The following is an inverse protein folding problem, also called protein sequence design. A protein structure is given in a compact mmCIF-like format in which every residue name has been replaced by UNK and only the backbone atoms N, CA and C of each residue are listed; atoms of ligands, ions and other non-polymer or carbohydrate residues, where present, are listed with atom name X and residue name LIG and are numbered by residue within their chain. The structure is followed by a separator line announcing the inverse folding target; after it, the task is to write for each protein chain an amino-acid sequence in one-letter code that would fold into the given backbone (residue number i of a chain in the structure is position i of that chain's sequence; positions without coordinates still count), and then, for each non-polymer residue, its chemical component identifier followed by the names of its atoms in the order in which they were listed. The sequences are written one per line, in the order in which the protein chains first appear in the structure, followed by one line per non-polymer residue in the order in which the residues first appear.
data_IF_449621893966
#
_entry.id   IF_449621893966
#
_cell.length_a   1.000
_cell.length_b   1.000
_cell.length_c   1.000
_cell.angle_alpha   90.00
_cell.angle_beta   90.00
_cell.angle_gamma   90.00
#
_symmetry.space_group_name_H-M   'P 1'
#
loop_
_entity.id
_entity.type
_entity.pdbx_description
1 polymer ?
#
# COMPACT_ATOMS: atom_id res chain seq x y z
N UNK A 1 -11.62 -30.36 2.30
CA UNK A 1 -10.37 -30.86 1.65
C UNK A 1 -9.13 -30.71 2.96
N UNK A 2 -8.51 -31.72 3.73
CA UNK A 2 -8.16 -31.07 4.95
C UNK A 2 -6.82 -30.73 4.69
N UNK A 3 -6.28 -29.56 4.15
CA UNK A 3 -4.95 -29.23 4.50
C UNK A 3 -4.14 -29.63 5.69
N UNK A 4 -2.90 -30.28 5.09
CA UNK A 4 -2.03 -30.14 6.75
C UNK A 4 -1.38 -29.08 6.54
N UNK A 5 -0.91 -28.85 7.66
CA UNK A 5 0.24 -27.37 8.17
C UNK A 5 1.30 -27.52 7.07
N UNK A 6 1.84 -28.11 6.65
CA UNK A 6 3.00 -28.26 5.68
C UNK A 6 2.73 -27.62 4.74
N UNK A 7 1.37 -27.53 4.19
CA UNK A 7 0.58 -27.29 3.49
C UNK A 7 0.33 -25.55 3.03
N UNK A 8 0.42 -24.74 4.78
CA UNK A 8 0.11 -23.50 5.01
C UNK A 8 1.49 -23.22 5.01
N UNK A 9 2.78 -23.14 5.06
CA UNK A 9 3.71 -22.99 5.10
C UNK A 9 3.95 -22.64 3.71
N UNK A 10 3.52 -23.48 2.84
CA UNK A 10 4.46 -23.68 1.37
C UNK A 10 3.36 -22.77 0.65
N UNK A 11 2.37 -22.29 1.15
CA UNK A 11 1.55 -21.39 1.18
C UNK A 11 1.87 -19.69 1.07
N UNK A 12 2.82 -19.39 2.51
CA UNK A 12 3.00 -18.19 2.86
C UNK A 12 4.57 -18.20 1.88
N UNK A 13 5.29 -18.68 1.62
CA UNK A 13 6.66 -19.32 0.87
C UNK A 13 6.33 -18.85 -0.34
N UNK A 14 4.68 -19.64 -1.32
CA UNK A 14 4.52 -19.26 -2.81
C UNK A 14 3.68 -17.78 -2.63
N UNK A 15 3.47 -17.45 -2.25
CA UNK A 15 2.64 -16.02 -2.31
C UNK A 15 4.19 -14.92 -2.10
N UNK A 16 5.18 -15.13 -1.30
CA UNK A 16 6.15 -14.38 -1.33
C UNK A 16 7.03 -14.67 -2.90
N UNK A 17 7.33 -15.66 -3.07
CA UNK A 17 8.85 -16.49 -3.99
C UNK A 17 8.02 -17.04 -4.95
N UNK A 18 6.18 -17.43 -5.31
CA UNK A 18 5.90 -18.16 -6.46
C UNK A 18 4.34 -17.70 -6.44
N UNK A 19 4.64 -15.92 -6.88
CA UNK A 19 3.09 -15.19 -7.02
C UNK A 19 2.22 -16.16 -8.02
N UNK A 20 2.86 -17.24 -8.77
CA UNK A 20 2.26 -17.66 -10.24
C UNK A 20 1.63 -18.63 -9.48
N UNK A 21 1.31 -19.11 -8.62
CA UNK A 21 0.83 -20.59 -8.44
C UNK A 21 -0.68 -19.61 -7.53
N UNK A 22 -0.66 -18.54 -7.14
CA UNK A 22 -1.61 -18.32 -6.40
C UNK A 22 -2.42 -17.22 -7.59
N UNK A 23 -2.23 -16.57 -8.68
CA UNK A 23 -2.63 -15.85 -9.57
C UNK A 23 -3.00 -16.32 -10.53
N UNK A 24 -2.41 -18.14 -11.18
CA UNK A 24 -3.35 -18.77 -11.69
C UNK A 24 -4.68 -19.92 -11.08
N UNK A 25 -4.52 -19.61 -10.00
CA UNK A 25 -5.97 -20.29 -9.33
C UNK A 25 -7.01 -19.31 -9.17
N UNK A 26 -6.36 -17.94 -9.48
CA UNK A 26 -7.82 -16.85 -9.43
C UNK A 26 -8.76 -17.39 -10.79
N UNK A 27 -8.31 -17.19 -11.84
CA UNK A 27 -9.06 -16.91 -13.16
C UNK A 27 -10.14 -18.23 -13.40
N UNK A 28 -9.61 -19.15 -12.86
CA UNK A 28 -11.11 -20.28 -12.77
C UNK A 28 -12.48 -19.91 -11.71
N UNK A 29 -12.57 -18.47 -11.41
CA UNK A 29 -13.52 -18.12 -10.54
C UNK A 29 -14.88 -17.17 -11.13
N UNK A 30 -15.03 -17.05 -12.59
CA UNK A 30 -15.73 -16.45 -13.35
C UNK A 30 -17.48 -17.03 -13.69
N UNK A 31 -16.86 -18.80 -12.91
CA UNK A 31 -18.48 -19.50 -13.55
C UNK A 31 -18.92 -20.03 -11.89
N UNK A 32 -18.02 -19.29 -10.66
CA UNK A 32 -18.60 -19.98 -9.18
C UNK A 32 -19.76 -19.36 -9.06
N UNK A 33 -20.72 -20.40 -8.14
CA UNK A 33 -21.78 -19.64 -7.34
C UNK A 33 -22.12 -18.43 -6.73
N UNK A 34 -22.77 -18.37 -6.38
CA UNK A 34 -22.92 -16.67 -5.54
C UNK A 34 -22.25 -16.88 -3.84
N UNK A 35 -22.92 -17.78 -3.61
CA UNK A 35 -22.36 -18.46 -2.01
C UNK A 35 -20.80 -18.80 -1.86
N UNK A 36 -20.31 -19.45 -3.04
CA UNK A 36 -18.88 -19.94 -3.33
C UNK A 36 -18.02 -18.18 -3.58
N UNK A 37 -18.42 -17.62 -4.11
CA UNK A 37 -17.93 -15.98 -4.42
C UNK A 37 -18.10 -15.25 -2.97
N UNK A 38 -19.01 -15.11 -2.52
CA UNK A 38 -19.04 -15.08 -1.19
C UNK A 38 -18.07 -15.35 -0.17
N UNK A 39 -18.14 -16.26 -0.01
CA UNK A 39 -17.04 -17.30 0.87
C UNK A 39 -16.26 -17.09 0.82
N UNK A 40 -15.30 -16.95 -0.62
CA UNK A 40 -14.25 -16.50 -1.23
C UNK A 40 -13.64 -15.04 -0.70
N UNK A 41 -14.58 -14.02 -1.02
CA UNK A 41 -14.66 -12.33 -0.13
C UNK A 41 -14.05 -12.47 1.26
N UNK A 42 -15.36 -13.29 1.75
CA UNK A 42 -15.30 -13.11 3.11
C UNK A 42 -13.67 -14.01 3.50
N UNK A 43 -13.05 -15.24 2.98
CA UNK A 43 -12.18 -15.57 3.48
C UNK A 43 -11.08 -14.87 2.83
N UNK A 44 -10.92 -13.77 1.94
CA UNK A 44 -9.73 -13.09 1.31
C UNK A 44 -9.73 -12.08 2.22
N UNK A 45 -10.76 -11.38 2.82
CA UNK A 45 -11.05 -10.01 3.95
C UNK A 45 -10.50 -10.85 5.27
N UNK A 46 -11.10 -11.72 5.74
CA UNK A 46 -9.92 -12.20 6.98
C UNK A 46 -8.84 -12.58 6.76
N UNK A 47 -8.54 -13.44 5.43
CA UNK A 47 -6.73 -13.11 5.30
C UNK A 47 -6.24 -11.52 5.40
N UNK A 48 -6.66 -10.81 5.19
CA UNK A 48 -6.31 -9.76 5.08
C UNK A 48 -6.20 -8.85 6.35
N UNK A 49 -7.25 -8.93 6.90
CA UNK A 49 -7.36 -8.27 8.22
C UNK A 49 -6.24 -8.95 9.16
N UNK A 50 -5.83 -10.64 9.15
CA UNK A 50 -5.12 -10.79 9.92
C UNK A 50 -3.68 -10.59 9.76
N UNK A 51 -3.27 -10.67 8.53
CA UNK A 51 -2.23 -9.78 7.90
C UNK A 51 -2.08 -8.51 8.53
N UNK A 52 -2.96 -7.98 8.42
CA UNK A 52 -2.72 -6.13 9.06
C UNK A 52 -2.42 -6.49 9.83
N UNK A 53 -3.22 -7.16 10.99
CA UNK A 53 -3.20 -6.72 12.54
C UNK A 53 -1.05 -7.30 13.17
N UNK A 54 -1.31 -8.28 12.02
CA UNK A 54 0.03 -9.26 12.58
C UNK A 54 1.06 -7.92 11.85
N UNK A 55 0.96 -7.07 11.11
CA UNK A 55 2.17 -6.29 10.50
C UNK A 55 1.74 -4.44 10.71
N UNK A 56 0.67 -4.23 11.54
CA UNK A 56 0.38 -3.04 12.14
C UNK A 56 1.06 -3.20 13.51
N UNK A 57 1.25 -4.45 14.29
CA UNK A 57 1.72 -4.89 15.21
C UNK A 57 3.20 -4.49 15.59
N UNK A 58 4.08 -4.82 14.85
CA UNK A 58 6.02 -4.42 14.37
C UNK A 58 5.79 -2.50 14.67
N UNK A 59 5.13 -2.85 13.26
CA UNK A 59 4.81 -0.70 13.46
C UNK A 59 4.47 0.19 14.89
N UNK A 60 3.36 -0.27 15.35
CA UNK A 60 2.93 -0.03 16.66
C UNK A 60 3.94 -0.20 17.84
N UNK A 61 4.74 -1.31 18.11
CA UNK A 61 5.55 -1.40 18.99
C UNK A 61 6.60 -0.14 18.85
N UNK A 62 6.99 -0.05 17.00
CA UNK A 62 7.77 0.93 17.25
C UNK A 62 7.73 2.38 17.39
N UNK A 63 6.65 2.48 17.83
CA UNK A 63 6.13 4.08 17.70
C UNK A 63 6.16 4.39 19.43
N UNK A 64 5.93 2.94 20.02
CA UNK A 64 6.26 3.13 21.93
C UNK A 64 7.31 4.13 22.07
N UNK A 65 7.35 5.20 22.58
CA UNK A 65 8.45 6.18 23.19
C UNK A 65 8.44 7.08 22.29
N UNK A 66 7.69 7.20 21.19
CA UNK A 66 8.03 8.45 20.15
C UNK A 66 6.82 9.47 20.21
N UNK A 67 5.82 8.58 19.85
CA UNK A 67 4.31 9.45 20.58
C UNK A 67 3.71 9.10 21.73
N UNK A 68 3.40 9.94 22.38
CA UNK A 68 3.07 9.58 23.72
C UNK A 68 1.47 9.24 23.53
N UNK A 69 1.31 8.13 23.17
CA UNK A 69 -0.22 7.03 22.85
C UNK A 69 0.41 5.87 23.17
N UNK A 70 -0.54 4.92 23.75
CA UNK A 70 -0.38 3.53 24.21
C UNK A 70 -0.11 2.89 22.87
N UNK A 71 0.15 1.20 23.26
CA UNK A 71 0.27 0.45 21.93
C UNK A 71 -1.08 0.93 20.80
N UNK A 72 -2.43 -0.06 21.92
CA UNK A 72 -3.83 0.19 21.45
C UNK A 72 -3.96 1.11 20.21
N UNK A 73 -4.35 2.21 20.95
CA UNK A 73 -4.61 3.44 20.41
C UNK A 73 -3.85 3.59 18.46
N UNK A 74 -2.51 3.23 18.47
CA UNK A 74 -1.18 2.72 17.43
C UNK A 74 -1.38 1.88 16.51
N UNK A 75 -2.02 1.04 17.26
CA UNK A 75 -2.35 -0.44 16.56
C UNK A 75 -3.68 0.28 15.81
N UNK A 76 -4.41 0.84 16.03
CA UNK A 76 -5.85 1.09 15.88
C UNK A 76 -5.40 1.55 14.60
N UNK A 77 -5.04 2.88 14.57
CA UNK A 77 -4.95 3.81 13.57
C UNK A 77 -3.71 3.11 12.59
N UNK A 78 -2.70 2.42 12.74
CA UNK A 78 -1.63 2.10 12.06
C UNK A 78 -2.49 1.05 10.72
N UNK A 79 -3.20 -0.16 11.55
CA UNK A 79 -4.33 -1.16 11.13
C UNK A 79 -5.19 -0.55 10.20
N UNK A 80 -6.14 0.78 10.36
CA UNK A 80 -6.97 1.67 9.80
C UNK A 80 -6.41 2.23 8.71
N UNK A 81 -4.82 2.98 8.71
CA UNK A 81 -4.47 3.52 7.45
C UNK A 81 -3.62 2.21 6.49
N UNK A 82 -3.17 1.00 6.90
CA UNK A 82 -3.10 0.22 5.97
C UNK A 82 -4.47 -0.78 5.10
N UNK A 83 -5.44 -0.96 5.68
CA UNK A 83 -6.36 -1.04 5.48
C UNK A 83 -7.27 -0.48 4.62
N UNK A 84 -7.25 1.16 4.77
CA UNK A 84 -7.77 2.39 4.07
C UNK A 84 -6.81 2.36 2.59
N UNK A 85 -5.46 2.61 3.17
CA UNK A 85 -4.41 2.24 1.82
C UNK A 85 -4.61 1.17 0.87
N UNK A 86 -5.09 -0.36 1.09
CA UNK A 86 -5.41 -1.63 0.94
C UNK A 86 -6.40 -1.34 -0.39
N UNK A 87 -7.77 -0.85 0.29
CA UNK A 87 -9.14 -0.43 -0.70
C UNK A 87 -8.62 0.33 -1.12
N UNK A 88 -8.18 1.53 -1.16
CA UNK A 88 -7.77 2.35 -2.25
C UNK A 88 -6.97 1.71 -3.68
N UNK A 89 -5.50 0.75 -3.21
CA UNK A 89 -4.87 0.20 -4.05
C UNK A 89 -5.74 -0.89 -4.76
N UNK A 90 -6.56 -1.61 -4.10
CA UNK A 90 -7.90 -2.39 -4.76
C UNK A 90 -8.48 -1.92 -6.21
N UNK A 91 -8.75 -0.71 -5.47
CA UNK A 91 -10.05 0.56 -6.13
C UNK A 91 -9.25 1.08 -7.48
N UNK A 92 -8.08 1.78 -6.97
CA UNK A 92 -7.17 1.67 -8.38
C UNK A 92 -6.98 1.06 -9.29
N UNK A 93 -6.59 -0.23 -8.81
CA UNK A 93 -5.77 -1.19 -9.93
C UNK A 93 -7.43 -1.60 -10.31
N UNK A 94 -8.65 -2.32 -9.69
CA UNK A 94 -9.60 -2.66 -10.73
C UNK A 94 -9.78 -1.14 -11.41
N UNK A 95 -10.21 -0.19 -11.07
CA UNK A 95 -10.37 0.34 -12.21
C UNK A 95 -9.31 1.38 -13.23
N UNK A 96 -8.28 0.92 -13.09
CA UNK A 96 -7.13 0.66 -14.30
C UNK A 96 -8.03 -0.58 -15.52
N UNK A 97 -7.85 -1.67 -14.37
CA UNK A 97 -8.49 -2.95 -15.57
C UNK A 97 -9.87 -2.64 -16.33
N UNK A 98 -10.67 -1.99 -15.63
CA UNK A 98 -12.12 -1.39 -16.17
C UNK A 98 -11.62 -0.57 -17.60
N UNK A 99 -10.62 0.59 -17.20
CA UNK A 99 -10.88 1.51 -18.12
C UNK A 99 -9.84 0.77 -19.39
N UNK A 100 -9.37 0.14 -19.21
CA UNK A 100 -8.53 -0.65 -20.63
C UNK A 100 -9.45 -2.13 -20.70
N UNK A 101 -10.84 -1.77 -20.26
CA UNK A 101 -11.37 -3.07 -20.60
C UNK A 101 -11.31 -4.32 -20.81
N UNK A 102 -10.51 -5.15 -19.91
CA UNK A 102 -9.85 -5.81 -20.05
C UNK A 102 -10.22 -6.86 -18.36
N UNK A 103 -11.41 -6.26 -17.97
CA UNK A 103 -11.90 -7.17 -17.02
C UNK A 103 -12.78 -7.97 -17.20
N UNK A 104 -12.45 -8.94 -16.28
CA UNK A 104 -12.84 -10.28 -15.56
C UNK A 104 -13.59 -10.45 -14.73
N UNK A 105 -14.24 -9.18 -14.12
CA UNK A 105 -15.01 -9.34 -12.33
C UNK A 105 -14.09 -8.66 -11.42
N UNK A 106 -14.71 -8.01 -10.43
CA UNK A 106 -14.35 -7.40 -9.17
C UNK A 106 -13.59 -8.81 -8.20
N UNK A 107 -13.75 -9.95 -8.50
CA UNK A 107 -13.34 -10.50 -7.39
C UNK A 107 -12.08 -11.61 -8.23
N UNK A 108 -11.65 -11.40 -8.81
CA UNK A 108 -9.83 -11.47 -8.95
C UNK A 108 -9.35 -10.39 -9.10
N UNK A 109 -9.51 -9.48 -9.49
CA UNK A 109 -8.73 -8.17 -8.23
C UNK A 109 -8.72 -7.94 -7.31
N UNK A 110 -9.80 -8.33 -6.28
CA UNK A 110 -9.94 -7.95 -5.00
C UNK A 110 -8.52 -8.85 -4.57
N UNK A 111 -9.20 -10.64 -5.35
CA UNK A 111 -7.86 -11.35 -4.54
C UNK A 111 -6.51 -10.90 -4.85
N UNK A 112 -5.99 -10.89 -5.66
CA UNK A 112 -5.03 -10.37 -6.41
C UNK A 112 -4.35 -9.26 -5.26
N UNK A 113 -5.03 -8.33 -5.23
CA UNK A 113 -4.36 -6.97 -4.43
C UNK A 113 -4.17 -7.37 -2.70
N UNK A 114 -5.89 -7.61 -2.12
CA UNK A 114 -5.79 -7.96 -0.98
C UNK A 114 -4.86 -8.83 -0.47
N UNK A 115 -4.73 -10.05 -0.84
CA UNK A 115 -3.14 -11.29 -0.69
C UNK A 115 -2.18 -10.11 -0.34
N UNK A 116 -1.70 -10.06 -1.64
CA UNK A 116 -0.67 -9.43 -2.12
C UNK A 116 -0.42 -7.81 -1.16
N UNK A 117 -1.49 -6.88 -0.97
CA UNK A 117 -0.96 -5.76 -0.22
C UNK A 117 -0.60 -5.59 1.03
N UNK A 118 -0.96 -6.30 1.81
CA UNK A 118 -0.69 -6.67 3.45
C UNK A 118 0.86 -7.00 3.36
N UNK A 119 1.45 -7.75 2.67
CA UNK A 119 2.52 -8.48 2.97
C UNK A 119 3.62 -7.01 2.48
N UNK A 120 3.29 -6.39 0.98
CA UNK A 120 4.57 -5.72 0.77
C UNK A 120 4.01 -3.94 1.37
N UNK A 121 3.19 -4.23 1.65
CA UNK A 121 2.56 -2.74 2.39
C UNK A 121 3.18 -2.66 3.35
N UNK A 122 2.93 -3.66 4.48
CA UNK A 122 3.91 -4.23 5.67
C UNK A 122 5.41 -4.01 5.92
N UNK A 123 6.09 -4.57 4.64
CA UNK A 123 7.47 -4.31 4.34
C UNK A 123 8.14 -2.72 4.12
N UNK A 124 6.88 -2.28 2.95
CA UNK A 124 7.45 -0.96 2.93
C UNK A 124 7.52 0.36 4.26
N UNK A 125 6.27 -0.22 4.77
CA UNK A 125 6.04 0.85 5.88
C UNK A 125 7.04 0.42 7.03
N UNK A 126 7.23 -0.34 7.42
CA UNK A 126 8.08 -0.79 8.67
C UNK A 126 9.88 -0.26 7.80
N UNK A 127 10.30 -0.25 6.50
CA UNK A 127 11.37 0.02 6.05
C UNK A 127 11.32 1.33 6.05
N UNK A 128 10.13 2.36 5.37
CA UNK A 128 10.47 3.85 5.96
C UNK A 128 10.02 4.11 7.41
N UNK A 129 9.46 3.08 8.34
CA UNK A 129 9.52 3.64 9.34
C UNK A 129 10.59 3.93 10.61
N UNK A 130 11.80 2.60 9.73
CA UNK A 130 12.78 2.63 10.55
C UNK A 130 13.85 3.72 10.21
N UNK A 131 13.67 3.98 8.83
CA UNK A 131 14.42 4.51 8.45
C UNK A 131 13.80 6.03 8.81
N UNK A 132 12.67 6.53 8.93
CA UNK A 132 12.62 7.82 9.37
C UNK A 132 13.03 7.77 10.92
N UNK A 133 13.45 6.75 11.36
CA UNK A 133 13.41 6.87 13.23
C UNK A 133 15.27 7.22 13.65
N UNK A 134 15.78 6.12 12.45
CA UNK A 134 17.15 5.80 12.65
C UNK A 134 18.22 7.08 11.91
N UNK A 135 17.48 7.92 11.13
CA UNK A 135 17.84 8.62 9.90
C UNK A 135 17.44 10.12 9.95
N UNK A 136 18.01 10.91 10.57
CA UNK A 136 17.51 12.59 10.19
C UNK A 136 17.79 12.80 8.70
N UNK A 137 18.75 11.98 7.97
CA UNK A 137 18.75 11.99 6.47
C UNK A 137 17.50 11.62 5.92
N UNK A 138 17.38 10.21 6.16
CA UNK A 138 15.92 9.81 5.16
C UNK A 138 14.75 10.90 5.89
N UNK A 139 14.55 10.78 7.18
CA UNK A 139 13.82 11.96 7.36
C UNK A 139 13.43 13.33 6.70
N UNK A 140 14.14 13.80 6.27
CA UNK A 140 14.70 14.91 5.73
C UNK A 140 14.06 14.86 4.12
N UNK A 141 14.75 13.88 3.27
CA UNK A 141 14.46 13.34 2.35
C UNK A 141 12.89 12.69 2.28
N UNK A 142 12.34 12.13 3.25
CA UNK A 142 11.09 11.59 3.01
C UNK A 142 9.79 12.35 3.32
N UNK A 143 10.44 13.76 4.18
CA UNK A 143 9.82 14.69 4.34
C UNK A 143 9.50 15.58 2.72
N UNK A 144 10.86 15.63 2.46
CA UNK A 144 11.21 16.49 1.01
C UNK A 144 10.11 16.15 0.50
N UNK A 145 10.30 14.73 -0.02
CA UNK A 145 9.66 14.19 -1.43
C UNK A 145 7.99 14.34 -0.99
N UNK A 146 7.26 13.83 0.03
CA UNK A 146 6.04 14.33 0.40
C UNK A 146 5.48 15.72 0.22
N UNK A 147 6.81 16.39 0.80
CA UNK A 147 6.33 17.69 0.36
C UNK A 147 6.13 18.24 -1.03
N UNK A 148 6.79 17.76 -1.70
CA UNK A 148 7.24 18.01 -3.05
C UNK A 148 5.99 17.12 -3.74
N UNK A 149 5.39 16.19 -3.24
CA UNK A 149 4.15 15.42 -3.72
C UNK A 149 2.77 16.13 -3.93
N UNK A 150 2.87 16.96 -2.43
CA UNK A 150 1.53 17.56 -1.65
C UNK A 150 1.46 18.74 -2.68
N UNK A 151 2.60 19.48 -2.64
CA UNK A 151 2.79 21.05 -3.39
C UNK A 151 2.01 20.48 -4.69
N UNK A 152 2.67 19.50 -5.65
CA UNK A 152 2.17 19.09 -7.20
C UNK A 152 0.71 18.79 -7.30
N UNK A 153 0.46 18.10 -6.03
CA UNK A 153 -1.17 17.29 -6.17
C UNK A 153 -2.01 18.94 -5.81
N UNK A 154 -1.83 19.57 -4.91
CA UNK A 154 -2.10 20.66 -4.18
C UNK A 154 -2.79 21.78 -4.98
N UNK A 155 -1.74 22.32 -6.05
CA UNK A 155 -1.72 23.18 -6.89
C UNK A 155 -2.80 22.86 -8.10
N UNK A 156 -2.72 21.36 -8.34
CA UNK A 156 -4.03 20.62 -9.49
C UNK A 156 -5.14 20.43 -8.79
N UNK A 157 -5.29 20.16 -7.45
CA UNK A 157 -6.71 20.41 -6.74
C UNK A 157 -7.54 21.41 -6.37
N UNK A 158 -6.53 22.60 -6.44
CA UNK A 158 -6.83 23.73 -6.11
C UNK A 158 -7.22 24.17 -4.24
N UNK A 159 -6.09 23.37 -4.11
CA UNK A 159 -6.37 23.79 -2.41
C UNK A 159 -6.09 25.24 -2.07
N UNK A 160 -7.09 25.42 -0.98
CA UNK A 160 -6.69 27.01 -0.58
C UNK A 160 -5.40 27.75 -0.51
N UNK A 161 -5.05 29.00 -0.62
CA UNK A 161 -4.34 29.98 -0.47
C UNK A 161 -3.61 29.63 0.98
N UNK A 162 -2.40 29.26 1.34
CA UNK A 162 -2.06 28.99 2.32
C UNK A 162 -1.28 27.53 3.05
N UNK A 163 -2.07 26.44 2.03
CA UNK A 163 -1.41 25.02 2.40
C UNK A 163 0.01 24.92 2.25
N UNK A 164 0.50 25.66 1.78
CA UNK A 164 2.05 25.85 1.79
C UNK A 164 2.86 26.88 2.09
N UNK A 165 2.54 27.24 3.59
CA UNK A 165 2.95 28.39 4.57
C UNK A 165 3.87 27.48 5.34
N UNK A 166 3.63 26.44 5.64
CA UNK A 166 4.24 25.93 6.28
C UNK A 166 5.84 24.87 5.85
N UNK A 167 5.29 25.11 4.55
CA UNK A 167 6.31 23.60 3.60
C UNK A 167 7.49 24.56 2.89
N UNK A 168 7.34 25.94 3.96
CA UNK A 168 8.69 26.99 3.37
C UNK A 168 9.50 25.95 4.21
N UNK A 169 10.74 25.56 3.25
CA UNK A 169 12.26 25.71 3.21
C UNK A 169 12.75 23.89 3.78
N UNK A 170 12.20 22.74 3.50
CA UNK A 170 12.86 21.69 3.52
C UNK A 170 13.33 21.13 2.57
N UNK A 171 14.67 21.80 2.78
CA UNK A 171 15.61 21.36 1.71
C UNK A 171 15.98 19.62 1.77
N UNK A 172 16.32 19.12 -0.03
CA UNK A 172 16.40 17.53 0.13
C UNK A 172 17.33 17.27 0.87
N UNK A 173 17.84 16.78 1.93
CA UNK A 173 18.80 16.24 2.71
C UNK A 173 19.58 15.52 1.24
N UNK A 174 20.94 15.88 1.60
CA UNK A 174 22.02 15.65 0.81
C UNK A 174 22.58 14.32 0.27
N UNK A 175 22.27 13.34 -0.84
CA UNK A 175 22.01 12.02 -0.91
C UNK A 175 23.62 11.98 -0.78
N UNK A 176 24.61 12.78 -0.92
CA UNK A 176 25.74 12.30 -0.62
C UNK A 176 26.01 11.82 0.75
N UNK A 177 25.53 12.42 1.85
CA UNK A 177 25.18 12.51 3.41
C UNK A 177 24.25 10.88 3.80
N UNK A 178 24.25 10.02 3.01
CA UNK A 178 23.77 9.05 2.87
C UNK A 178 24.04 7.91 3.57
N UNK A 179 24.04 7.14 5.18
CA UNK A 179 24.54 6.46 5.83
C UNK A 179 24.72 5.06 4.49
N UNK A 180 25.67 3.64 4.77
CA UNK A 180 25.55 3.14 4.32
C UNK A 180 23.85 2.44 4.84
N UNK A 181 23.48 2.31 6.01
CA UNK A 181 22.22 1.82 6.25
C UNK A 181 21.11 2.71 5.83
N UNK A 182 21.46 4.07 5.79
CA UNK A 182 20.02 4.61 4.90
C UNK A 182 20.21 4.15 3.02
N UNK A 183 21.10 3.83 2.64
CA UNK A 183 21.17 2.89 1.07
C UNK A 183 20.67 2.12 1.41
N UNK A 184 20.94 1.01 2.63
CA UNK A 184 20.80 -0.53 2.54
C UNK A 184 18.78 0.03 2.52
N UNK A 185 18.26 0.68 3.20
CA UNK A 185 16.79 0.87 3.59
C UNK A 185 16.27 1.74 2.27
N UNK A 186 16.65 2.30 1.65
CA UNK A 186 16.54 3.11 0.40
C UNK A 186 16.22 1.50 -0.84
N UNK A 187 17.33 0.81 -0.93
CA UNK A 187 17.37 -0.17 -1.67
C UNK A 187 16.23 -1.06 -1.41
N UNK A 188 16.03 -1.26 -0.30
CA UNK A 188 15.37 -2.53 0.28
C UNK A 188 13.58 -1.98 -0.45
N UNK A 189 13.33 -0.63 -0.28
CA UNK A 189 12.23 0.05 -0.45
C UNK A 189 11.94 0.28 -1.74
N UNK A 190 13.35 -0.03 -3.05
CA UNK A 190 13.25 0.01 -4.23
C UNK A 190 12.70 -1.45 -4.76
N UNK A 191 13.20 -2.37 -4.01
CA UNK A 191 13.35 -3.88 -4.09
C UNK A 191 12.00 -4.16 -4.18
N UNK A 192 11.25 -3.97 -2.98
CA UNK A 192 10.28 -4.64 -2.17
C UNK A 192 9.27 -3.40 -3.09
N UNK A 193 8.80 -2.52 -3.45
CA UNK A 193 7.77 -2.02 -4.25
C UNK A 193 8.07 -2.51 -5.82
N UNK A 194 9.39 -2.34 -6.45
CA UNK A 194 9.50 -2.77 -7.47
C UNK A 194 8.55 -4.11 -7.49
N UNK A 195 9.07 -5.15 -7.13
CA UNK A 195 8.21 -6.40 -6.58
C UNK A 195 6.67 -6.67 -6.09
N UNK A 196 6.42 -5.69 -5.42
CA UNK A 196 4.95 -5.26 -5.39
C UNK A 196 4.05 -5.12 -6.60
N UNK A 197 4.88 -4.17 -7.70
CA UNK A 197 4.05 -3.96 -9.00
C UNK A 197 4.20 -5.08 -9.80
N UNK A 198 5.87 -5.52 -9.64
CA UNK A 198 5.85 -7.04 -10.28
C UNK A 198 4.74 -7.76 -10.33
N UNK A 199 4.49 -8.40 -8.80
CA UNK A 199 3.43 -9.21 -8.57
C UNK A 199 2.07 -8.47 -8.94
N UNK A 200 1.40 -7.39 -9.25
CA UNK A 200 0.13 -6.80 -9.52
C UNK A 200 -0.14 -6.88 -11.05
N UNK A 201 1.62 -6.58 -11.69
CA UNK A 201 1.39 -7.37 -13.46
C UNK A 201 1.09 -7.99 -13.66
N UNK A 202 1.40 -9.09 -12.95
CA UNK A 202 1.60 -10.27 -13.57
C UNK A 202 -0.03 -10.78 -13.30
N UNK A 203 -0.75 -10.44 -12.26
CA UNK A 203 -1.88 -10.27 -12.04
C UNK A 203 -3.21 -9.76 -12.72
N UNK A 204 -2.63 -8.85 -13.55
CA UNK A 204 -3.21 -8.38 -14.65
C UNK A 204 -3.17 -8.75 -15.81
N UNK A 205 -1.83 -9.72 -16.40
CA UNK A 205 -1.69 -10.38 -17.37
C UNK A 205 -2.07 -11.80 -17.62
N UNK A 206 -2.09 -12.24 -16.09
CA UNK A 206 -2.75 -13.79 -16.41
C UNK A 206 -4.03 -13.69 -15.60
N UNK A 207 -4.55 -12.96 -14.97
CA UNK A 207 -5.84 -13.09 -14.47
C UNK A 207 -7.14 -12.23 -15.44
N UNK A 208 -6.71 -11.18 -15.57
CA UNK A 208 -7.50 -10.46 -16.54
C UNK A 208 -7.06 -10.59 -18.25
N UNK A 209 -6.37 -11.62 -18.90
CA UNK A 209 -5.63 -11.40 -19.87
C UNK A 209 -4.98 -10.63 -20.37
N UNK A 210 -4.73 -9.16 -19.83
CA UNK A 210 -4.49 -8.02 -20.10
C UNK A 210 -3.09 -7.87 -20.93
N UNK A 211 -2.52 -7.47 -22.03
CA UNK A 211 -1.49 -7.11 -22.86
C UNK A 211 -0.30 -6.57 -21.69
N UNK A 212 1.13 -6.61 -22.65
CA UNK A 212 1.95 -5.66 -21.40
C UNK A 212 1.73 -4.52 -21.43
N UNK A 213 0.84 -3.93 -22.23
CA UNK A 213 1.07 -2.57 -22.47
C UNK A 213 -0.14 -1.89 -21.70
N UNK A 214 -1.48 -2.83 -21.63
CA UNK A 214 -2.39 -2.42 -20.61
C UNK A 214 -2.32 -2.78 -19.72
N UNK A 215 -1.49 -3.85 -18.83
CA UNK A 215 -1.04 -3.87 -17.75
C UNK A 215 -0.01 -2.78 -16.66
N UNK A 216 1.05 -1.92 -17.96
CA UNK A 216 1.68 -0.83 -17.30
C UNK A 216 0.86 -0.04 -17.28
N UNK A 217 0.06 0.29 -17.75
CA UNK A 217 -1.46 1.52 -17.55
C UNK A 217 -2.08 0.99 -16.32
N UNK A 218 -2.53 0.05 -16.06
CA UNK A 218 -3.07 -0.33 -14.77
C UNK A 218 -1.63 -0.14 -13.40
N UNK A 219 -0.43 -0.38 -13.91
CA UNK A 219 0.07 0.08 -12.87
C UNK A 219 0.73 1.57 -12.21
N UNK A 220 0.16 2.26 -13.44
CA UNK A 220 0.42 3.63 -13.35
C UNK A 220 -1.04 4.14 -12.60
N UNK A 221 -2.36 3.43 -12.53
CA UNK A 221 -2.94 3.81 -11.24
C UNK A 221 -2.74 3.25 -9.76
N UNK A 222 -1.90 1.95 -9.72
CA UNK A 222 -1.41 1.88 -8.75
C UNK A 222 -0.51 2.85 -8.00
N UNK A 223 0.29 3.05 -8.96
CA UNK A 223 1.31 4.26 -8.35
C UNK A 223 0.34 5.79 -8.49
N UNK A 224 -0.21 6.10 -8.32
CA UNK A 224 -1.57 7.04 -8.01
C UNK A 224 -1.86 6.92 -6.38
N UNK A 225 -1.70 5.35 -5.91
CA UNK A 225 -2.46 5.67 -4.63
C UNK A 225 -1.60 6.39 -3.49
N UNK A 226 -0.71 6.82 -3.41
CA UNK A 226 0.12 7.82 -2.24
C UNK A 226 -0.50 8.80 -2.67
N UNK A 227 -0.45 9.52 -3.69
CA UNK A 227 -1.07 10.74 -4.31
C UNK A 227 -2.36 10.66 -3.96
N UNK A 228 -3.35 9.98 -3.95
CA UNK A 228 -4.83 9.53 -3.88
C UNK A 228 -4.97 9.50 -2.47
N UNK A 229 -4.36 8.80 -1.92
CA UNK A 229 -4.59 8.83 -0.41
C UNK A 229 -4.30 10.18 0.27
N UNK A 230 -2.86 11.08 -0.48
CA UNK A 230 -2.40 12.30 0.66
C UNK A 230 -3.97 12.98 0.31
N UNK A 231 -4.49 13.10 -1.08
CA UNK A 231 -5.42 14.00 -1.32
C UNK A 231 -7.08 13.95 -0.60
N UNK A 232 -7.19 12.70 -0.25
CA UNK A 232 -8.34 12.10 0.09
C UNK A 232 -7.97 12.64 1.88
N UNK A 233 -7.27 12.30 2.25
CA UNK A 233 -6.72 12.56 4.06
C UNK A 233 -6.65 13.72 3.84
N UNK A 234 -6.41 14.70 2.82
CA UNK A 234 -6.55 16.53 3.29
C UNK A 234 -7.92 17.15 3.15
N UNK A 235 -8.53 16.11 2.04
CA UNK A 235 -10.00 16.50 2.18
C UNK A 235 -10.93 16.59 3.15
N UNK A 236 -10.65 15.26 3.95
CA UNK A 236 -11.44 14.97 5.12
C UNK A 236 -11.10 15.62 6.02
N UNK A 237 -9.95 15.45 6.58
CA UNK A 237 -9.23 16.89 7.16
C UNK A 237 -9.56 18.18 7.03
N UNK A 238 -9.68 18.70 6.32
CA UNK A 238 -10.37 20.47 6.12
C UNK A 238 -11.50 20.45 5.99
N UNK A 239 -12.28 19.51 4.87
CA UNK A 239 -13.68 19.94 5.02
C UNK A 239 -14.85 18.80 5.69
N UNK A 240 -14.55 18.21 6.25
CA UNK A 240 -14.84 17.17 7.35
C UNK A 240 -14.92 17.22 8.70
N UNK A 241 -13.53 18.17 8.91
CA UNK A 241 -13.18 17.84 10.57
C UNK A 241 -12.89 16.58 11.01
N UNK A 242 -12.71 15.50 10.40
CA UNK A 242 -12.46 14.48 10.51
C UNK A 242 -10.67 14.19 11.04
N UNK A 243 -10.41 13.89 12.33
CA UNK A 243 -8.52 13.72 11.87
C UNK A 243 -8.26 13.32 11.03
N UNK A 244 -7.30 13.95 10.10
CA UNK A 244 -6.61 13.62 8.84
C UNK A 244 -5.66 12.66 9.27
N UNK A 245 -5.27 11.20 8.93
CA UNK A 245 -4.10 10.47 9.51
C UNK A 245 -2.75 11.43 9.57
N UNK A 246 -2.79 12.25 8.60
CA UNK A 246 -1.49 13.36 8.86
C UNK A 246 -2.34 14.07 9.50
N UNK A 247 -1.79 14.46 10.38
CA UNK A 247 -1.24 16.07 11.55
C UNK A 247 -0.46 16.57 10.54
N UNK A 248 -0.60 17.72 9.81
CA UNK A 248 0.42 18.53 9.72
C UNK A 248 0.74 19.09 11.01
N UNK A 249 1.98 19.00 11.06
CA UNK A 249 2.71 19.54 12.44
C UNK A 249 2.01 20.37 13.15
N UNK A 250 1.68 20.70 14.98
CA UNK A 250 2.00 21.47 15.65
C UNK A 250 3.32 21.60 16.28
#
# INVERSE_FOLDING_TARGET
MVRTGIGQIRILFDIVFNPQNLIESSSQYTDQSAVNRLSTIISVTVFFLLNVILYALPLSLQGIGFVDADIIPLLINNSISIVSFGFLTYSLYHSGIWLVRGSNGLIPSYRIVMINTSIYLAIIFNLLWIGIFISNTLTGLFNWAFQVLFETVGYYIAIPPGFGDGFNSINPAEVSSLLLLDRAIIVGLLISSCYYLYVLYIGARRVHGLTRYESVLVMGFVLSSPITFAAISLIIGEYLNIPSFFRLGA
#
